data_IF_023812117067
#
_entry.id   IF_023812117067
#
_cell.length_a   1.000
_cell.length_b   1.000
_cell.length_c   1.000
_cell.angle_alpha   90.00
_cell.angle_beta   90.00
_cell.angle_gamma   90.00
#
_symmetry.space_group_name_H-M   'P 1'
#
loop_
_entity.id
_entity.type
_entity.pdbx_description
1 polymer ?
#
# COMPACT_ATOMS: atom_id res chain seq x y z
N UNK A 1 -10.57 -0.86 -19.73
CA UNK A 1 -11.64 -0.09 -18.63
C UNK A 1 -12.76 -0.22 -19.58
N UNK A 2 -13.82 -0.66 -18.30
CA UNK A 2 -15.42 -1.01 -18.21
C UNK A 2 -15.69 0.85 -18.15
N UNK A 3 -16.69 1.24 -18.77
CA UNK A 3 -17.52 2.51 -19.04
C UNK A 3 -18.44 2.35 -17.94
N UNK A 4 -18.46 1.58 -16.90
CA UNK A 4 -19.63 1.52 -15.86
C UNK A 4 -18.72 2.05 -14.59
N UNK A 5 -19.21 3.30 -14.12
CA UNK A 5 -18.72 3.97 -13.17
C UNK A 5 -18.76 3.21 -11.72
N UNK A 6 -17.77 3.19 -10.68
CA UNK A 6 -17.84 2.12 -9.43
C UNK A 6 -17.41 0.89 -9.93
N UNK A 7 -16.57 0.59 -10.76
CA UNK A 7 -15.66 -1.05 -10.96
C UNK A 7 -14.66 -1.60 -9.95
N UNK A 8 -14.19 -0.32 -9.73
CA UNK A 8 -12.61 -0.16 -8.82
C UNK A 8 -13.00 0.13 -7.57
N UNK A 9 -13.06 -0.98 -6.71
CA UNK A 9 -13.47 -1.84 -5.59
C UNK A 9 -12.13 -1.37 -4.63
N UNK A 10 -11.19 -1.41 -5.18
CA UNK A 10 -9.90 -1.51 -4.40
C UNK A 10 -8.72 -0.56 -4.90
N UNK A 11 -8.36 0.67 -4.43
CA UNK A 11 -7.34 1.49 -4.84
C UNK A 11 -5.98 0.51 -5.23
N UNK A 12 -6.08 0.78 -6.84
CA UNK A 12 -4.69 0.19 -6.80
C UNK A 12 -3.58 1.04 -7.05
N UNK A 13 -2.44 0.80 -6.08
CA UNK A 13 -1.37 1.91 -6.67
C UNK A 13 0.13 1.09 -7.30
N UNK A 14 0.58 1.28 -8.61
CA UNK A 14 1.62 1.07 -8.93
C UNK A 14 2.78 1.51 -9.34
N UNK A 15 4.03 1.16 -8.64
CA UNK A 15 5.22 1.92 -9.32
C UNK A 15 4.99 2.44 -10.57
N UNK A 16 5.57 3.32 -11.11
CA UNK A 16 6.10 4.02 -12.19
C UNK A 16 6.93 4.69 -12.67
N UNK A 17 7.44 4.43 -13.83
CA UNK A 17 8.44 5.82 -14.52
C UNK A 17 8.14 6.56 -15.37
N UNK A 18 8.46 7.86 -14.78
CA UNK A 18 8.23 8.74 -16.24
C UNK A 18 9.52 9.40 -16.36
N UNK A 19 9.96 9.52 -17.97
CA UNK A 19 11.19 9.41 -18.08
C UNK A 19 12.56 8.95 -17.63
N UNK A 20 13.42 9.40 -16.54
CA UNK A 20 13.96 8.90 -15.57
C UNK A 20 14.28 8.71 -14.49
N UNK A 21 13.04 8.93 -13.60
CA UNK A 21 12.49 8.92 -12.05
C UNK A 21 11.51 8.06 -12.37
N UNK A 22 11.94 7.33 -10.77
CA UNK A 22 10.46 6.77 -10.59
C UNK A 22 9.79 7.22 -9.65
N UNK A 23 8.22 6.99 -9.47
CA UNK A 23 7.30 7.22 -9.07
C UNK A 23 6.48 6.58 -8.45
N UNK A 24 5.13 6.43 -8.08
CA UNK A 24 3.74 5.81 -7.52
C UNK A 24 2.56 6.72 -7.60
N UNK A 25 1.77 6.02 -9.08
CA UNK A 25 0.48 5.86 -9.21
C UNK A 25 -0.01 5.54 -8.30
N UNK A 26 -1.24 6.21 -7.77
CA UNK A 26 -2.47 5.70 -7.39
C UNK A 26 -3.31 5.84 -7.46
N UNK A 27 -4.22 4.87 -8.15
CA UNK A 27 -6.06 5.14 -9.01
C UNK A 27 -6.70 5.40 -7.70
N UNK A 28 -7.64 6.27 -7.39
CA UNK A 28 -8.84 6.18 -6.24
C UNK A 28 -10.09 5.32 -6.39
N UNK A 29 -10.13 4.75 -7.49
CA UNK A 29 -11.50 4.48 -7.85
C UNK A 29 -12.55 5.48 -8.01
N UNK A 30 -13.34 5.01 -9.17
CA UNK A 30 -14.05 6.71 -9.39
C UNK A 30 -15.20 6.85 -7.83
N UNK A 31 -14.70 8.17 -8.03
CA UNK A 31 -15.26 9.08 -6.91
C UNK A 31 -16.71 9.78 -7.73
N UNK A 32 -17.77 9.23 -6.82
CA UNK A 32 -18.95 9.53 -7.83
C UNK A 32 -19.54 8.99 -8.19
N UNK A 33 -19.69 7.36 -8.57
CA UNK A 33 -20.24 6.46 -8.45
C UNK A 33 -20.77 5.59 -7.52
N UNK A 34 -22.58 6.04 -7.76
CA UNK A 34 -23.36 5.81 -7.04
C UNK A 34 -23.56 6.86 -5.37
N UNK A 35 -24.79 7.60 -5.70
CA UNK A 35 -25.52 8.12 -5.00
C UNK A 35 -26.45 7.25 -4.59
N UNK A 36 -26.63 6.65 -3.38
CA UNK A 36 -27.48 5.61 -2.72
C UNK A 36 -26.78 5.77 -1.06
N UNK A 37 -27.96 5.85 -0.17
CA UNK A 37 -27.81 5.60 1.32
C UNK A 37 -26.58 5.05 1.76
N UNK A 38 -25.51 6.48 2.97
CA UNK A 38 -24.64 6.26 3.61
C UNK A 38 -23.39 6.12 2.88
N UNK A 39 -23.11 6.20 1.61
CA UNK A 39 -21.67 5.85 0.66
C UNK A 39 -21.09 7.34 0.44
N UNK A 40 -21.54 8.16 0.82
CA UNK A 40 -21.54 9.99 -0.06
C UNK A 40 -20.20 9.79 1.38
N UNK A 41 -20.70 9.78 2.06
CA UNK A 41 -19.34 10.00 3.59
C UNK A 41 -18.19 9.03 3.60
N UNK A 42 -17.95 7.85 2.94
CA UNK A 42 -16.93 7.40 2.97
C UNK A 42 -16.04 7.68 1.63
N UNK A 43 -16.80 7.56 0.14
CA UNK A 43 -16.33 8.24 -0.93
C UNK A 43 -15.19 9.23 -0.22
N UNK A 44 -16.33 10.56 0.53
CA UNK A 44 -15.34 12.05 0.76
C UNK A 44 -14.21 11.66 1.58
N UNK A 45 -14.65 10.75 2.62
CA UNK A 45 -13.23 9.98 3.62
C UNK A 45 -12.04 9.45 2.77
N UNK A 46 -12.50 8.75 1.49
CA UNK A 46 -11.18 7.81 0.50
C UNK A 46 -10.79 9.08 -0.43
N UNK A 47 -11.22 9.72 -0.90
CA UNK A 47 -10.61 11.26 -1.54
C UNK A 47 -10.06 11.81 -0.61
N UNK A 48 -10.46 12.31 0.76
CA UNK A 48 -9.90 12.86 1.51
C UNK A 48 -8.15 12.60 1.92
N UNK A 49 -8.61 11.13 2.16
CA UNK A 49 -7.09 10.29 1.95
C UNK A 49 -5.78 10.25 1.16
N UNK A 50 -6.58 10.11 0.24
CA UNK A 50 -5.70 10.15 -1.13
C UNK A 50 -4.88 11.44 -1.47
N UNK A 51 -6.48 12.57 -1.23
CA UNK A 51 -5.61 13.92 -1.41
C UNK A 51 -4.61 14.56 -0.58
N UNK A 52 -4.46 13.77 0.77
CA UNK A 52 -3.73 14.20 2.34
C UNK A 52 -1.96 13.15 1.87
N UNK A 53 -1.89 12.45 0.90
CA UNK A 53 -1.39 11.99 0.95
C UNK A 53 -0.65 11.60 -0.44
N UNK A 54 -0.66 12.02 -1.55
CA UNK A 54 -0.34 12.56 -2.75
C UNK A 54 0.79 14.07 -2.66
N UNK A 55 1.83 13.39 -3.39
CA UNK A 55 2.51 14.84 -3.25
C UNK A 55 2.11 15.74 -4.91
N UNK A 56 1.42 15.22 -5.70
CA UNK A 56 1.10 15.59 -6.53
C UNK A 56 -0.73 15.43 -7.19
N UNK A 57 -1.35 15.86 -7.39
CA UNK A 57 -2.96 15.29 -7.75
C UNK A 57 -2.70 15.69 -9.40
N UNK A 58 -3.10 14.46 -10.33
CA UNK A 58 -3.90 14.47 -11.38
C UNK A 58 -5.09 14.52 -11.33
N UNK A 59 -6.36 15.43 -11.37
CA UNK A 59 -7.75 15.57 -11.75
C UNK A 59 -7.98 15.15 -13.36
N UNK A 60 -8.53 14.21 -13.51
CA UNK A 60 -9.10 13.79 -14.63
C UNK A 60 -10.59 13.60 -14.82
N UNK A 61 -11.02 14.73 -16.12
CA UNK A 61 -12.30 14.87 -16.53
C UNK A 61 -12.47 14.62 -17.83
N UNK A 62 -13.57 14.22 -18.62
CA UNK A 62 -14.15 14.02 -19.66
C UNK A 62 -14.21 15.20 -20.27
N UNK A 63 -13.70 15.94 -21.71
CA UNK A 63 -13.33 16.81 -21.92
C UNK A 63 -14.39 17.24 -23.19
N UNK A 64 -15.42 15.55 -22.98
CA UNK A 64 -16.88 15.75 -24.04
C UNK A 64 -18.26 16.07 -23.31
N UNK A 65 -17.79 15.70 -21.66
CA UNK A 65 -19.10 15.90 -21.27
C UNK A 65 -19.18 17.52 -20.43
N UNK A 66 -20.18 17.89 -20.25
CA UNK A 66 -20.42 18.49 -19.06
C UNK A 66 -20.07 18.55 -17.73
N UNK A 67 -19.49 19.65 -17.37
CA UNK A 67 -19.31 19.58 -15.65
C UNK A 67 -20.69 19.22 -14.94
N UNK A 68 -20.30 18.08 -13.91
CA UNK A 68 -21.27 17.72 -13.56
C UNK A 68 -21.15 18.65 -11.26
N UNK A 69 -21.97 18.35 -11.05
CA UNK A 69 -21.74 18.87 -9.34
C UNK A 69 -21.22 18.31 -8.61
N UNK A 70 -20.52 16.99 -9.47
CA UNK A 70 -19.54 16.00 -8.15
C UNK A 70 -18.57 16.75 -8.86
N UNK A 71 -17.93 16.68 -9.81
CA UNK A 71 -16.69 17.45 -10.26
C UNK A 71 -16.40 18.97 -9.54
N UNK A 72 -17.62 19.85 -9.82
CA UNK A 72 -17.44 20.86 -8.76
C UNK A 72 -16.49 20.75 -7.30
N UNK A 73 -17.87 19.62 -6.36
CA UNK A 73 -17.56 19.11 -5.14
C UNK A 73 -16.22 18.93 -5.09
N UNK A 74 -15.40 17.87 -6.17
CA UNK A 74 -14.09 17.80 -6.26
C UNK A 74 -13.68 18.61 -6.01
N UNK A 75 -13.74 19.47 -7.22
CA UNK A 75 -12.60 21.03 -7.38
C UNK A 75 -12.47 21.53 -5.77
N UNK A 76 -13.18 22.13 -5.66
CA UNK A 76 -13.80 22.79 -4.28
C UNK A 76 -12.85 22.32 -3.07
N UNK A 77 -12.98 20.73 -3.30
CA UNK A 77 -12.05 19.96 -1.81
C UNK A 77 -10.65 19.80 -2.26
N UNK A 78 -10.11 19.97 -3.54
CA UNK A 78 -8.86 19.91 -4.22
C UNK A 78 -8.24 21.67 -3.74
N UNK A 79 -9.50 22.36 -3.94
CA UNK A 79 -8.63 23.57 -3.81
C UNK A 79 -8.16 24.01 -2.76
N UNK A 80 -9.01 23.32 -1.48
CA UNK A 80 -9.22 23.35 0.42
C UNK A 80 -7.70 22.96 0.38
N UNK A 81 -7.04 22.09 -0.53
CA UNK A 81 -5.56 21.19 0.24
C UNK A 81 -4.37 22.11 -0.43
N UNK A 82 -3.44 21.78 0.77
CA UNK A 82 -2.19 22.55 -0.26
C UNK A 82 -1.45 21.67 -1.06
N UNK A 83 -2.02 21.00 -1.94
CA UNK A 83 -1.55 19.64 -2.66
C UNK A 83 -1.39 20.32 -4.20
N UNK A 84 -0.16 20.66 -5.05
CA UNK A 84 -0.36 20.82 -6.36
C UNK A 84 -1.44 19.87 -6.75
N UNK A 85 -2.40 20.50 -8.23
CA UNK A 85 -3.07 19.90 -9.39
C UNK A 85 -2.98 20.16 -10.34
N UNK A 86 -2.86 19.26 -11.47
CA UNK A 86 -3.16 18.99 -12.66
C UNK A 86 -4.11 18.31 -12.81
N UNK A 87 -4.59 19.75 -14.07
CA UNK A 87 -6.32 19.06 -14.99
C UNK A 87 -5.71 18.67 -15.88
N UNK A 88 -6.20 16.81 -15.83
CA UNK A 88 -6.47 16.83 -16.86
C UNK A 88 -7.53 16.29 -17.72
N UNK A 89 -7.68 17.40 -18.94
CA UNK A 89 -9.23 16.92 -19.56
C UNK A 89 -8.93 15.95 -20.67
N UNK A 90 -9.40 14.78 -20.22
CA UNK A 90 -8.76 13.29 -21.53
C UNK A 90 -10.08 13.67 -22.28
N UNK A 91 -9.76 12.62 -23.33
CA UNK A 91 -11.46 12.23 -24.40
C UNK A 91 -10.91 13.42 -25.26
N UNK A 92 -9.80 14.35 -25.22
CA UNK A 92 -9.47 15.19 -26.45
C UNK A 92 -8.68 14.94 -27.86
N UNK A 93 -9.45 14.08 -28.80
CA UNK A 93 -9.27 13.15 -29.30
C UNK A 93 -8.80 14.41 -30.99
N UNK A 94 -9.53 15.36 -30.74
CA UNK A 94 -8.91 16.61 -31.63
C UNK A 94 -8.66 17.84 -31.31
N UNK A 95 -7.88 18.83 -31.71
CA UNK A 95 -7.59 19.91 -31.37
C UNK A 95 -9.14 20.97 -31.51
N UNK A 96 -9.77 20.52 -32.05
CA UNK A 96 -11.06 21.62 -31.71
C UNK A 96 -11.83 21.55 -30.37
N UNK A 97 -11.56 20.20 -29.84
CA UNK A 97 -11.87 20.29 -28.58
C UNK A 97 -11.53 20.94 -27.57
N UNK A 98 -9.73 21.34 -28.09
CA UNK A 98 -8.97 22.31 -26.78
C UNK A 98 -10.20 23.66 -26.94
N UNK A 99 -11.00 23.93 -27.50
CA UNK A 99 -11.73 25.45 -27.11
C UNK A 99 -12.91 25.37 -26.64
N UNK A 100 -12.66 23.98 -26.05
CA UNK A 100 -13.83 23.99 -24.62
C UNK A 100 -13.35 24.32 -23.45
N UNK A 101 -12.08 24.83 -23.45
CA UNK A 101 -11.18 25.25 -21.91
C UNK A 101 -12.36 26.34 -21.34
N UNK A 102 -13.15 26.97 -21.50
CA UNK A 102 -13.86 28.17 -20.75
C UNK A 102 -14.83 27.47 -19.93
N UNK A 103 -15.33 26.02 -19.73
CA UNK A 103 -16.65 25.62 -18.63
C UNK A 103 -15.23 24.91 -17.54
N UNK A 104 -14.13 24.54 -18.44
CA UNK A 104 -13.12 24.20 -17.14
C UNK A 104 -12.64 25.37 -16.56
N UNK A 105 -12.59 26.30 -16.75
CA UNK A 105 -11.35 27.42 -16.20
C UNK A 105 -12.55 27.22 -14.76
N UNK A 106 -13.78 28.00 -14.75
CA UNK A 106 -14.34 27.81 -13.29
C UNK A 106 -13.99 26.81 -12.10
N UNK A 107 -13.25 26.23 -12.67
CA UNK A 107 -12.77 24.98 -11.53
C UNK A 107 -11.80 25.53 -10.49
N UNK A 108 -10.77 26.76 -11.24
CA UNK A 108 -9.81 27.55 -10.29
C UNK A 108 -8.22 26.53 -10.77
N UNK A 109 -8.61 26.22 -11.45
CA UNK A 109 -6.66 25.52 -11.44
C UNK A 109 -5.85 25.83 -13.02
N UNK A 110 -5.10 26.39 -12.76
CA UNK A 110 -4.56 27.41 -13.51
C UNK A 110 -3.50 26.01 -14.51
N UNK A 111 -2.94 24.60 -13.47
CA UNK A 111 -2.50 23.89 -14.23
C UNK A 111 -3.17 22.65 -15.34
N UNK A 112 -3.12 22.87 -16.86
CA UNK A 112 -4.35 21.89 -17.02
C UNK A 112 -3.32 21.53 -18.43
N UNK A 113 -4.12 19.88 -18.53
CA UNK A 113 -3.68 19.08 -19.90
C UNK A 113 -4.77 18.45 -20.91
N UNK A 114 -4.89 18.89 -21.85
CA UNK A 114 -5.76 18.44 -22.77
C UNK A 114 -5.29 17.23 -23.33
N UNK A 115 -5.65 15.77 -23.23
CA UNK A 115 -5.30 14.35 -23.48
C UNK A 115 -6.40 13.29 -24.22
N UNK A 116 -6.05 12.81 -24.75
CA UNK A 116 -6.39 11.45 -25.60
C UNK A 116 -5.95 10.14 -24.94
N UNK A 117 -6.31 9.62 -23.68
CA UNK A 117 -5.68 8.25 -23.40
C UNK A 117 -5.92 7.05 -24.61
N UNK A 118 -6.78 7.41 -24.88
CA UNK A 118 -7.38 6.00 -26.65
C UNK A 118 -6.36 6.40 -27.52
N UNK A 119 -5.77 7.62 -28.11
CA UNK A 119 -4.93 8.01 -29.12
C UNK A 119 -3.72 8.51 -28.82
N UNK A 120 -3.20 8.45 -26.98
CA UNK A 120 -1.75 8.72 -27.14
C UNK A 120 -1.21 10.17 -27.03
N UNK A 121 -2.43 11.39 -27.29
CA UNK A 121 -2.61 12.62 -27.33
C UNK A 121 -2.46 12.77 -26.03
N UNK A 122 -0.98 14.11 -26.13
CA UNK A 122 -1.05 14.62 -24.43
C UNK A 122 -0.15 14.28 -23.57
N UNK A 123 0.18 12.95 -23.72
CA UNK A 123 1.06 12.00 -23.02
C UNK A 123 2.71 12.70 -22.57
N UNK A 124 3.00 13.52 -24.25
CA UNK A 124 4.42 13.67 -23.98
C UNK A 124 4.74 15.39 -22.89
N UNK A 125 3.60 15.89 -23.08
CA UNK A 125 3.64 17.27 -22.45
C UNK A 125 3.02 16.79 -21.12
N UNK A 126 2.32 15.78 -20.29
CA UNK A 126 2.08 15.59 -19.25
C UNK A 126 3.34 14.37 -19.09
N UNK A 127 3.90 13.98 -19.56
CA UNK A 127 5.17 13.46 -18.75
C UNK A 127 6.63 14.63 -18.73
N UNK A 128 6.67 15.55 -19.60
CA UNK A 128 7.51 16.60 -19.40
C UNK A 128 7.29 17.63 -18.05
N UNK A 129 5.39 17.46 -18.04
CA UNK A 129 5.21 17.97 -16.39
C UNK A 129 5.64 17.26 -15.51
N UNK A 130 4.86 16.53 -15.48
CA UNK A 130 5.65 15.24 -14.12
C UNK A 130 7.17 14.97 -14.35
N UNK A 131 7.83 15.28 -14.66
CA UNK A 131 9.65 15.32 -15.07
C UNK A 131 9.99 16.32 -14.18
N UNK A 132 9.45 17.48 -14.39
CA UNK A 132 10.26 18.58 -14.07
C UNK A 132 9.49 18.52 -12.48
N UNK A 133 8.26 18.33 -12.00
CA UNK A 133 8.07 18.40 -10.64
C UNK A 133 8.78 17.73 -9.76
N UNK A 134 8.82 15.88 -10.45
CA UNK A 134 9.59 15.08 -9.67
C UNK A 134 11.00 15.50 -9.56
N UNK A 135 11.31 16.36 -10.35
CA UNK A 135 12.98 16.90 -10.43
C UNK A 135 13.01 18.39 -9.13
N UNK A 136 12.10 18.66 -9.15
CA UNK A 136 11.77 19.92 -7.77
C UNK A 136 11.49 19.35 -6.26
N UNK A 137 10.91 17.70 -6.42
CA UNK A 137 10.89 17.09 -5.35
C UNK A 137 12.19 16.49 -5.01
N UNK A 138 13.03 16.81 -5.77
CA UNK A 138 14.57 15.43 -5.99
C UNK A 138 13.96 13.68 -6.09
N UNK A 139 13.32 14.02 -6.60
CA UNK A 139 12.71 12.19 -6.78
C UNK A 139 14.43 12.23 -7.57
N UNK A 140 14.67 10.48 -7.21
CA UNK A 140 16.16 10.18 -7.86
C UNK A 140 16.00 9.21 -9.27
N UNK A 141 16.90 9.99 -10.06
CA UNK A 141 17.19 9.58 -11.31
C UNK A 141 17.38 7.85 -11.24
N UNK A 142 17.06 7.29 -11.81
CA UNK A 142 17.65 5.77 -12.41
C UNK A 142 18.74 5.33 -12.67
N UNK A 143 19.54 6.56 -12.97
CA UNK A 143 20.81 6.44 -13.19
C UNK A 143 22.03 6.61 -11.62
N UNK A 144 21.14 7.21 -10.73
CA UNK A 144 21.80 7.57 -9.76
C UNK A 144 21.63 6.26 -8.78
N UNK A 145 20.44 5.45 -9.05
CA UNK A 145 20.16 4.45 -8.84
C UNK A 145 20.55 3.06 -9.36
N UNK A 146 21.19 3.12 -10.51
CA UNK A 146 22.62 2.36 -10.86
C UNK A 146 23.87 2.26 -10.82
N UNK A 147 24.42 3.70 -10.30
CA UNK A 147 25.76 3.70 -9.75
C UNK A 147 25.48 2.93 -8.68
N UNK A 148 26.32 2.10 -8.71
CA UNK A 148 27.35 1.16 -7.75
C UNK A 148 28.10 1.94 -7.18
N UNK A 149 28.36 2.52 -6.36
CA UNK A 149 29.42 3.28 -5.59
C UNK A 149 30.72 2.26 -5.94
N UNK A 150 32.05 2.54 -6.65
CA UNK A 150 33.09 2.32 -7.07
C UNK A 150 34.03 1.53 -5.97
N UNK A 151 33.54 2.30 -4.80
CA UNK A 151 34.01 1.83 -3.67
C UNK A 151 33.15 0.88 -2.34
N UNK A 152 33.18 -0.40 -2.87
CA UNK A 152 32.16 -1.32 -1.66
C UNK A 152 31.39 -1.52 -0.61
N UNK A 153 30.81 -0.41 -0.46
CA UNK A 153 30.28 -0.02 0.85
C UNK A 153 28.56 0.38 -0.06
N UNK A 154 27.64 -0.85 -0.10
CA UNK A 154 26.57 -0.65 -0.71
C UNK A 154 25.99 0.06 0.18
N UNK A 155 25.52 1.35 -0.04
CA UNK A 155 24.48 2.04 0.98
C UNK A 155 22.98 1.45 0.69
N UNK A 156 22.92 0.66 1.79
CA UNK A 156 21.43 -0.14 1.62
C UNK A 156 20.46 1.05 1.68
N UNK A 157 19.49 0.86 0.79
CA UNK A 157 18.28 1.69 1.00
C UNK A 157 17.77 1.63 2.30
N UNK A 158 17.55 3.04 2.97
CA UNK A 158 16.66 2.97 4.04
C UNK A 158 15.46 2.23 4.03
N UNK A 159 15.34 1.03 4.97
CA UNK A 159 13.74 0.35 5.28
C UNK A 159 12.87 1.24 5.95
N UNK A 160 11.63 1.63 5.20
CA UNK A 160 10.47 2.13 6.11
C UNK A 160 9.72 1.55 6.91
N UNK A 161 9.72 1.96 8.20
CA UNK A 161 8.67 0.97 9.18
C UNK A 161 7.28 1.86 9.55
N UNK A 162 6.38 1.49 9.41
CA UNK A 162 5.27 1.95 9.99
C UNK A 162 4.78 1.24 11.11
N UNK A 163 4.78 1.70 12.33
CA UNK A 163 4.81 1.11 13.52
C UNK A 163 2.72 1.34 13.94
N UNK A 164 1.90 0.91 13.82
CA UNK A 164 0.77 1.19 14.08
C UNK A 164 0.03 0.03 15.02
N UNK A 165 -1.42 0.77 15.04
CA UNK A 165 -2.34 -0.02 15.96
C UNK A 165 -3.02 0.89 16.59
N UNK A 166 -4.10 0.24 17.46
CA UNK A 166 -5.47 1.05 18.21
C UNK A 166 -4.56 1.93 19.51
N UNK A 167 -5.08 2.79 19.68
CA UNK A 167 -4.93 4.10 21.09
C UNK A 167 -4.05 2.94 22.01
N UNK A 168 -3.11 3.32 22.91
CA UNK A 168 -2.85 2.25 24.59
C UNK A 168 -2.23 1.34 23.82
N UNK A 169 -2.06 0.75 22.68
CA UNK A 169 -1.66 -0.56 22.34
C UNK A 169 0.01 -0.67 22.40
N UNK A 170 0.66 0.10 23.07
CA UNK A 170 2.40 0.70 23.48
C UNK A 170 2.84 1.11 22.34
N UNK A 171 2.52 1.48 21.15
CA UNK A 171 3.14 2.15 20.01
C UNK A 171 4.67 2.87 20.18
N UNK A 172 3.96 3.75 21.45
CA UNK A 172 5.21 5.10 21.95
C UNK A 172 6.40 3.81 22.86
N UNK A 173 5.77 3.48 23.72
CA UNK A 173 6.83 2.06 24.36
C UNK A 173 7.66 1.76 23.37
N UNK A 174 6.91 0.63 22.67
CA UNK A 174 7.79 0.13 21.55
C UNK A 174 8.77 0.57 20.94
N UNK A 175 8.53 2.11 19.77
CA UNK A 175 9.52 3.17 19.71
C UNK A 175 10.44 3.30 20.63
N UNK A 176 10.19 3.83 21.84
CA UNK A 176 11.16 3.91 22.53
C UNK A 176 12.14 2.89 23.06
N UNK A 177 11.55 1.87 23.23
CA UNK A 177 12.47 0.56 23.39
C UNK A 177 13.47 0.38 22.15
N UNK A 178 12.71 0.64 21.10
CA UNK A 178 13.50 0.59 19.58
C UNK A 178 15.01 1.32 19.51
N UNK A 179 14.43 2.90 19.94
CA UNK A 179 15.33 3.66 20.25
C UNK A 179 16.46 4.08 21.17
N UNK A 180 16.31 3.20 21.97
CA UNK A 180 17.11 2.93 23.40
C UNK A 180 17.88 2.04 23.47
N UNK A 181 17.62 0.64 22.17
CA UNK A 181 18.96 -0.39 22.22
C UNK A 181 20.19 0.29 21.64
N UNK A 182 20.96 -0.71 22.21
CA UNK A 182 22.66 0.49 22.03
C UNK A 182 23.12 0.20 21.07
N UNK A 183 22.40 -0.58 19.87
CA UNK A 183 22.78 -1.08 18.63
C UNK A 183 21.84 -0.09 17.26
N UNK A 184 21.09 1.20 18.23
CA UNK A 184 20.41 1.96 17.41
C UNK A 184 21.54 3.18 17.43
N UNK A 185 21.65 3.97 16.47
CA UNK A 185 22.06 5.26 16.16
C UNK A 185 21.04 5.77 15.67
N UNK A 186 20.62 7.35 16.27
CA UNK A 186 19.86 8.21 15.81
C UNK A 186 20.73 8.94 14.43
N UNK A 187 20.85 8.73 13.26
CA UNK A 187 21.30 9.54 12.41
C UNK A 187 20.94 10.56 12.14
N UNK A 188 21.74 11.47 11.72
CA UNK A 188 21.25 12.97 11.14
C UNK A 188 21.33 13.07 9.52
N UNK A 189 21.35 12.19 8.86
CA UNK A 189 21.24 11.37 7.53
C UNK A 189 20.76 13.09 6.97
N UNK A 190 20.84 13.88 6.15
CA UNK A 190 20.73 14.73 5.47
C UNK A 190 20.59 14.33 4.36
N UNK A 191 18.54 14.44 3.69
CA UNK A 191 17.80 13.78 2.91
C UNK A 191 16.81 12.82 2.98
N UNK A 192 16.84 12.65 4.61
CA UNK A 192 15.49 11.47 4.68
C UNK A 192 14.61 11.81 5.31
N UNK A 193 14.65 13.47 5.68
CA UNK A 193 13.46 14.17 6.08
C UNK A 193 12.89 14.72 5.43
N UNK A 194 11.67 14.40 5.00
CA UNK A 194 10.79 15.16 4.14
C UNK A 194 9.48 15.91 5.31
N UNK A 195 9.30 14.89 6.10
CA UNK A 195 8.34 15.39 7.15
C UNK A 195 9.30 15.07 8.32
N UNK A 196 9.09 16.60 9.35
CA UNK A 196 9.55 16.80 10.85
C UNK A 196 8.94 15.39 11.94
N UNK A 197 8.86 14.17 11.13
CA UNK A 197 7.82 13.28 11.99
C UNK A 197 8.37 12.00 11.94
N UNK A 198 9.71 11.74 11.07
CA UNK A 198 10.16 10.74 10.62
C UNK A 198 11.20 10.86 11.65
N UNK A 199 11.44 9.37 12.06
CA UNK A 199 13.10 9.37 12.79
C UNK A 199 13.99 7.93 12.20
N UNK A 200 14.64 8.70 11.19
CA UNK A 200 16.29 7.80 10.50
C UNK A 200 16.90 7.20 11.53
N UNK A 201 17.17 6.26 11.72
CA UNK A 201 17.93 5.25 12.20
C UNK A 201 18.89 4.40 11.94
N UNK A 202 20.14 4.00 12.39
CA UNK A 202 20.90 2.74 11.98
C UNK A 202 20.90 1.59 12.71
N UNK A 203 20.36 0.41 12.80
CA UNK A 203 20.88 -0.96 13.18
C UNK A 203 21.52 -1.95 13.17
N UNK A 204 22.50 -2.06 13.82
CA UNK A 204 23.78 -3.58 12.53
C UNK A 204 24.10 -3.07 11.38
N UNK A 205 24.22 -1.76 11.38
CA UNK A 205 24.67 -1.25 9.98
C UNK A 205 23.59 -1.30 8.54
N UNK A 206 22.05 -1.53 8.78
CA UNK A 206 21.40 -1.24 7.88
C UNK A 206 20.74 0.05 8.38
N UNK A 207 20.75 0.45 7.69
CA UNK A 207 19.56 2.07 7.96
C UNK A 207 17.88 1.79 7.89
N UNK A 208 17.45 2.30 8.69
CA UNK A 208 15.96 2.27 8.33
C UNK A 208 15.36 3.70 8.67
N UNK A 209 14.00 3.84 8.74
CA UNK A 209 13.10 5.42 9.16
C UNK A 209 11.82 4.69 9.98
N UNK A 210 11.85 5.33 10.97
CA UNK A 210 10.32 4.97 11.68
C UNK A 210 9.44 6.14 10.87
N UNK A 211 8.51 5.71 10.50
CA UNK A 211 7.45 6.47 9.88
C UNK A 211 6.27 7.09 10.76
N UNK A 212 5.99 8.55 10.75
CA UNK A 212 5.17 9.20 11.27
C UNK A 212 5.06 8.77 12.96
N UNK A 213 6.08 8.92 13.37
CA UNK A 213 6.05 9.06 15.11
C UNK A 213 5.36 10.25 15.75
N UNK A 214 5.03 11.24 15.22
CA UNK A 214 4.26 12.30 15.34
C UNK A 214 2.92 12.12 16.83
N UNK A 215 2.26 11.42 16.18
CA UNK A 215 1.42 10.57 17.14
C UNK A 215 1.36 9.92 18.27
N UNK A 216 2.71 9.73 18.67
CA UNK A 216 3.41 8.79 19.54
C UNK A 216 4.09 9.59 20.85
N UNK A 217 4.03 11.24 20.51
CA UNK A 217 4.37 12.14 21.72
C UNK A 217 2.99 12.60 22.44
N UNK A 218 3.49 12.69 24.06
CA UNK A 218 2.40 12.85 25.00
C UNK A 218 1.73 14.01 24.42
N UNK A 219 0.58 14.40 23.69
CA UNK A 219 -0.57 15.22 23.68
C UNK A 219 -1.42 15.55 25.23
N UNK A 220 -1.19 16.69 25.70
CA UNK A 220 -2.35 17.36 26.58
C UNK A 220 -3.98 16.76 26.22
N UNK A 221 -4.41 16.06 27.35
CA UNK A 221 -5.59 15.48 26.82
C UNK A 221 -7.09 16.36 26.76
N UNK A 222 -7.22 16.34 25.62
CA UNK A 222 -8.96 17.56 24.97
C UNK A 222 -8.69 17.47 23.77
N UNK A 223 -9.93 16.19 22.98
CA UNK A 223 -10.27 16.57 21.60
C UNK A 223 -11.18 15.19 21.60
N UNK A 224 -12.14 14.99 21.49
CA UNK A 224 -13.23 13.90 21.21
C UNK A 224 -13.08 13.61 19.42
N UNK A 225 -12.18 14.16 18.59
CA UNK A 225 -11.78 13.73 17.66
C UNK A 225 -10.93 12.99 17.13
N UNK A 226 -10.14 12.35 18.12
CA UNK A 226 -8.88 11.67 17.79
C UNK A 226 -9.10 10.07 17.85
N UNK A 227 -10.51 9.79 17.42
CA UNK A 227 -10.40 7.91 16.81
C UNK A 227 -10.21 8.23 15.05
N UNK A 228 -10.94 9.06 14.40
CA UNK A 228 -11.04 9.24 13.15
C UNK A 228 -9.26 9.43 12.90
N UNK A 229 -9.04 10.69 13.51
CA UNK A 229 -7.59 10.92 12.98
C UNK A 229 -6.72 10.17 13.16
N UNK A 230 -6.50 9.00 14.52
CA UNK A 230 -5.97 8.06 14.93
C UNK A 230 -5.54 7.31 13.63
N UNK A 231 -7.10 6.91 12.78
CA UNK A 231 -6.92 5.97 12.01
C UNK A 231 -6.34 6.20 10.40
N UNK A 232 -6.88 7.48 10.27
CA UNK A 232 -6.47 8.81 8.96
C UNK A 232 -4.54 8.23 8.44
N UNK A 233 -4.09 8.49 10.25
CA UNK A 233 -2.66 8.65 10.65
C UNK A 233 -2.06 7.16 10.44
N UNK A 234 -2.81 5.86 10.34
CA UNK A 234 -2.03 4.92 10.68
C UNK A 234 -2.55 3.97 9.22
N UNK A 235 -3.01 4.81 8.20
CA UNK A 235 -3.40 4.89 6.87
C UNK A 235 -2.59 5.30 6.20
N UNK A 236 -2.44 6.50 6.52
CA UNK A 236 -1.05 7.09 5.59
C UNK A 236 0.47 6.64 6.10
N UNK A 237 1.20 6.08 7.03
CA UNK A 237 2.03 5.58 7.81
C UNK A 237 1.86 4.22 6.96
N UNK A 238 1.09 3.28 6.58
CA UNK A 238 0.90 2.11 6.33
C UNK A 238 1.51 2.22 4.36
N UNK A 239 0.53 3.15 3.96
CA UNK A 239 0.94 3.69 2.65
C UNK A 239 2.57 3.61 2.42
N UNK A 240 3.08 4.81 3.21
CA UNK A 240 4.31 5.51 3.04
C UNK A 240 5.56 3.92 3.24
N UNK A 241 4.98 2.95 3.95
CA UNK A 241 6.12 2.18 4.30
C UNK A 241 6.87 1.22 3.79
N UNK A 242 7.58 0.17 3.92
CA UNK A 242 8.12 -0.88 3.10
C UNK A 242 7.48 -2.29 3.99
N UNK A 243 6.82 -2.01 5.69
CA UNK A 243 7.09 -2.98 6.53
C UNK A 243 5.93 -2.22 7.65
N UNK A 244 5.11 -2.96 7.49
CA UNK A 244 4.08 -2.81 8.84
C UNK A 244 4.91 -3.32 10.22
N UNK A 245 4.28 -2.62 11.35
CA UNK A 245 4.81 -3.48 12.62
C UNK A 245 2.98 -3.02 13.13
N UNK A 246 2.44 -4.06 13.33
CA UNK A 246 0.63 -3.97 13.99
C UNK A 246 1.02 -4.70 15.28
N UNK A 247 1.01 -3.68 16.19
CA UNK A 247 1.01 -3.47 17.72
C UNK A 247 -0.40 -3.87 17.97
N UNK A 248 -0.22 -4.92 18.68
CA UNK A 248 -1.66 -5.54 19.42
C UNK A 248 -1.22 -5.39 21.19
N UNK A 249 -2.43 -5.42 22.17
CA UNK A 249 -2.22 -5.24 23.27
C UNK A 249 -3.12 -6.88 23.51
N UNK A 250 -2.02 -7.67 23.65
CA UNK A 250 -2.42 -9.22 24.06
C UNK A 250 -3.36 -8.78 25.23
N UNK A 251 -2.75 -8.59 26.08
CA UNK A 251 -3.48 -8.75 27.44
C UNK A 251 -4.87 -8.07 27.49
N UNK A 252 -5.33 -7.04 26.57
CA UNK A 252 -6.79 -6.64 26.41
C UNK A 252 -7.23 -7.50 25.31
N UNK A 253 -6.70 -8.62 24.29
CA UNK A 253 -7.48 -9.30 23.74
C UNK A 253 -7.35 -8.66 22.18
N UNK A 254 -7.55 -8.84 21.16
CA UNK A 254 -7.44 -8.85 19.68
C UNK A 254 -9.04 -8.07 19.53
N UNK A 255 -8.92 -6.76 19.25
CA UNK A 255 -10.28 -6.01 19.09
C UNK A 255 -11.10 -5.63 17.83
N UNK A 256 -11.91 -5.04 17.35
CA UNK A 256 -12.78 -4.85 16.27
C UNK A 256 -11.57 -3.67 15.00
N UNK A 257 -10.99 -2.68 16.53
CA UNK A 257 -10.01 -1.59 15.92
C UNK A 257 -8.61 -2.39 15.56
N UNK A 258 -8.02 -3.15 15.56
CA UNK A 258 -7.28 -3.85 15.60
C UNK A 258 -7.60 -4.82 13.84
N UNK A 259 -8.29 -5.61 14.15
CA UNK A 259 -8.52 -5.93 12.66
C UNK A 259 -9.16 -5.08 11.84
N UNK A 260 -9.63 -4.03 12.47
CA UNK A 260 -9.96 -2.60 11.12
C UNK A 260 -8.30 -2.36 10.47
N UNK A 261 -7.23 -2.10 11.61
CA UNK A 261 -5.86 -2.20 11.06
C UNK A 261 -5.16 -2.93 10.25
N UNK A 262 -5.24 -4.22 10.80
CA UNK A 262 -4.93 -5.12 10.17
C UNK A 262 -5.69 -5.42 8.27
N UNK A 263 -6.74 -4.78 8.40
CA UNK A 263 -7.60 -4.73 6.84
C UNK A 263 -6.76 -4.27 5.90
N UNK A 264 -7.00 -2.84 6.69
CA UNK A 264 -6.00 -2.10 5.44
C UNK A 264 -4.89 -2.37 5.64
N UNK A 265 -3.88 -3.02 6.35
CA UNK A 265 -2.76 -3.30 5.66
C UNK A 265 -2.66 -4.74 4.55
N UNK A 266 -3.74 -5.25 4.76
CA UNK A 266 -4.03 -6.22 3.94
C UNK A 266 -4.52 -5.87 2.50
N UNK A 267 -5.28 -5.17 2.62
CA UNK A 267 -6.00 -4.15 1.75
C UNK A 267 -4.62 -3.06 0.67
N UNK A 268 -3.13 -2.61 1.20
CA UNK A 268 -2.51 -1.96 0.84
C UNK A 268 -1.22 -2.73 0.74
N UNK A 269 -1.35 -4.44 0.69
CA UNK A 269 -0.49 -5.33 0.13
C UNK A 269 0.80 -5.21 0.74
N UNK A 270 0.46 -4.77 2.31
CA UNK A 270 2.27 -4.72 2.65
C UNK A 270 2.54 -5.44 3.56
N UNK A 271 3.99 -5.99 3.16
CA UNK A 271 4.30 -6.52 4.66
C UNK A 271 4.27 -6.31 6.11
N UNK A 272 4.07 -6.86 6.55
CA UNK A 272 3.45 -7.16 8.04
C UNK A 272 4.27 -7.99 9.40
N UNK A 273 4.39 -7.60 10.18
CA UNK A 273 4.83 -8.22 11.69
C UNK A 273 3.54 -7.85 12.50
N UNK A 274 3.15 -8.83 13.25
CA UNK A 274 2.21 -8.63 14.01
C UNK A 274 3.29 -8.58 15.65
N UNK A 275 2.78 -7.67 16.19
CA UNK A 275 4.03 -7.50 17.65
C UNK A 275 2.35 -7.65 18.39
N UNK A 276 2.81 -8.65 19.12
CA UNK A 276 1.92 -8.84 20.19
C UNK A 276 2.85 -8.32 21.68
N UNK A 277 2.18 -7.40 21.86
CA UNK A 277 2.94 -6.56 23.20
C UNK A 277 2.06 -6.79 24.29
N UNK A 278 2.69 -6.15 25.76
CA UNK A 278 2.10 -6.25 26.51
C UNK A 278 2.43 -7.75 27.05
N UNK A 279 3.06 -8.66 26.61
CA UNK A 279 2.81 -10.19 27.22
C UNK A 279 3.22 -10.41 28.24
N UNK A 280 3.69 -9.72 29.30
CA UNK A 280 4.01 -9.86 30.47
C UNK A 280 2.92 -9.74 31.00
N UNK A 281 1.74 -9.18 30.80
CA UNK A 281 0.18 -9.32 31.16
C UNK A 281 -0.46 -10.05 30.89
N UNK A 282 -0.18 -10.67 29.80
CA UNK A 282 -0.99 -12.06 29.54
C UNK A 282 -0.65 -13.22 30.41
N UNK A 283 -1.66 -13.68 31.02
CA UNK A 283 -1.86 -15.09 31.78
C UNK A 283 -0.36 -15.08 32.43
N UNK A 284 0.33 -14.30 33.57
CA UNK A 284 1.50 -14.44 33.77
C UNK A 284 1.75 -15.61 35.10
N UNK A 285 1.33 -16.01 35.20
CA UNK A 285 1.15 -17.48 35.54
C UNK A 285 0.46 -18.63 35.11
N UNK A 286 0.46 -18.64 33.86
CA UNK A 286 1.37 -19.65 32.67
C UNK A 286 2.34 -19.37 32.11
N UNK A 287 3.00 -20.82 31.75
CA UNK A 287 3.73 -21.04 31.35
C UNK A 287 3.80 -20.25 29.83
N UNK A 288 5.64 -20.34 29.54
CA UNK A 288 5.89 -19.54 28.35
C UNK A 288 5.30 -20.07 26.83
N UNK A 289 5.32 -21.63 27.28
CA UNK A 289 4.48 -22.39 26.35
C UNK A 289 3.13 -22.35 25.59
N UNK A 290 2.33 -22.15 26.75
CA UNK A 290 0.70 -22.50 27.05
C UNK A 290 0.01 -20.63 26.31
N UNK A 291 0.81 -19.85 26.85
CA UNK A 291 0.90 -19.06 26.36
C UNK A 291 0.91 -18.16 24.95
N UNK A 292 2.06 -18.52 24.42
CA UNK A 292 2.19 -18.80 23.11
C UNK A 292 1.36 -19.35 22.33
N UNK A 293 0.87 -20.43 22.57
CA UNK A 293 -0.02 -21.77 21.30
C UNK A 293 -1.33 -20.48 21.79
N UNK A 294 -1.80 -20.12 22.83
CA UNK A 294 -3.39 -19.48 23.01
C UNK A 294 -3.23 -18.02 22.03
N UNK A 295 -2.14 -17.34 22.13
CA UNK A 295 -2.20 -16.24 21.11
C UNK A 295 -1.56 -16.54 19.76
N UNK A 296 -0.94 -17.57 18.94
CA UNK A 296 -1.00 -18.31 18.48
C UNK A 296 -2.73 -18.82 17.37
N UNK A 297 -3.31 -19.18 18.33
CA UNK A 297 -4.67 -19.79 18.14
C UNK A 297 -5.72 -17.61 17.88
N UNK A 298 -5.48 -17.15 18.90
CA UNK A 298 -6.41 -16.23 18.74
C UNK A 298 -5.88 -15.26 17.76
N UNK A 299 -4.41 -15.12 17.47
CA UNK A 299 -3.98 -14.59 16.15
C UNK A 299 -4.33 -15.25 15.11
N UNK A 300 -4.69 -16.42 14.31
CA UNK A 300 -4.77 -16.59 13.37
C UNK A 300 -6.64 -16.93 13.15
N UNK A 301 -7.33 -16.94 14.18
CA UNK A 301 -8.82 -16.72 14.32
C UNK A 301 -9.59 -15.26 13.50
N UNK A 302 -9.19 -14.43 14.57
CA UNK A 302 -8.79 -13.25 14.73
C UNK A 302 -8.51 -11.87 13.17
N UNK A 303 -7.59 -12.80 12.52
CA UNK A 303 -6.28 -12.27 11.60
C UNK A 303 -6.35 -13.16 10.10
N UNK A 304 -7.06 -14.13 10.24
CA UNK A 304 -6.81 -14.75 9.45
C UNK A 304 -6.86 -14.18 7.93
N UNK A 305 -6.97 -13.12 7.82
CA UNK A 305 -6.83 -12.63 6.27
C UNK A 305 -5.32 -11.58 6.35
N UNK A 306 -4.53 -11.90 7.29
CA UNK A 306 -3.29 -11.34 7.53
C UNK A 306 -2.25 -12.77 7.71
N UNK A 307 -2.80 -13.72 7.81
CA UNK A 307 -2.27 -14.81 7.84
C UNK A 307 -0.47 -15.24 7.12
N UNK A 308 -0.15 -14.48 6.20
CA UNK A 308 1.28 -14.28 6.15
C UNK A 308 2.25 -13.54 7.35
N UNK A 309 1.32 -12.63 8.17
CA UNK A 309 2.32 -12.43 9.25
C UNK A 309 3.25 -12.83 10.51
N UNK A 310 4.38 -13.11 10.18
CA UNK A 310 4.84 -13.74 11.99
C UNK A 310 4.16 -12.82 12.76
N UNK A 311 4.26 -13.27 13.97
CA UNK A 311 3.69 -12.25 15.13
C UNK A 311 5.18 -12.73 16.21
N UNK A 312 5.59 -11.65 17.09
CA UNK A 312 6.42 -11.70 18.04
C UNK A 312 6.05 -11.04 19.60
N UNK A 313 6.04 -12.03 20.44
CA UNK A 313 5.78 -11.74 21.71
C UNK A 313 6.74 -10.37 22.34
N UNK A 314 6.15 -9.15 22.69
CA UNK A 314 7.22 -8.32 23.35
C UNK A 314 6.17 -7.44 24.30
N UNK A 315 7.25 -7.43 25.35
CA UNK A 315 7.02 -6.88 26.63
C UNK A 315 7.78 -5.01 26.18
N UNK A 316 7.70 -4.29 25.45
CA UNK A 316 7.68 -2.67 25.06
C UNK A 316 8.39 -2.24 26.55
N UNK A 317 8.05 -2.25 27.49
CA UNK A 317 7.86 -1.79 28.92
C UNK A 317 9.31 -2.32 29.20
N UNK A 318 9.50 -3.41 29.49
CA UNK A 318 10.45 -4.36 29.87
C UNK A 318 11.76 -4.16 28.98
N UNK A 319 11.41 -4.43 27.51
CA UNK A 319 12.12 -3.81 26.54
C UNK A 319 12.63 -5.64 26.26
N UNK A 320 11.55 -6.51 26.86
CA UNK A 320 12.05 -7.68 25.86
C UNK A 320 11.34 -8.52 24.63
N UNK A 321 12.09 -8.91 23.56
CA UNK A 321 11.63 -9.58 22.36
C UNK A 321 11.58 -8.44 21.20
N UNK A 322 11.98 -7.01 21.59
CA UNK A 322 12.16 -5.83 21.08
C UNK A 322 13.60 -6.10 19.66
N UNK A 323 14.49 -6.89 20.15
CA UNK A 323 15.54 -6.92 19.44
C UNK A 323 15.28 -8.13 18.50
N UNK A 324 14.02 -9.03 18.29
CA UNK A 324 13.76 -10.15 17.27
C UNK A 324 13.26 -9.14 16.40
N UNK A 325 12.93 -8.31 16.69
CA UNK A 325 11.77 -7.06 15.56
C UNK A 325 12.76 -6.83 14.02
N UNK A 326 13.93 -6.68 14.23
CA UNK A 326 15.00 -6.28 13.09
C UNK A 326 15.25 -7.97 12.49
N UNK A 327 15.40 -8.66 13.72
CA UNK A 327 15.89 -9.82 12.83
C UNK A 327 14.88 -10.70 11.76
N UNK A 328 13.91 -10.44 12.31
CA UNK A 328 12.73 -10.80 11.58
C UNK A 328 12.60 -10.01 10.25
N UNK A 329 12.56 -8.44 10.01
CA UNK A 329 12.64 -7.74 9.08
C UNK A 329 13.65 -8.12 7.94
N UNK A 330 15.02 -8.26 8.52
CA UNK A 330 15.91 -8.56 7.69
C UNK A 330 15.86 -10.28 7.13
N UNK A 331 15.04 -11.43 7.71
CA UNK A 331 14.62 -12.25 7.40
C UNK A 331 13.53 -11.69 5.99
N UNK A 332 12.42 -11.42 6.00
CA UNK A 332 11.70 -10.84 6.06
C UNK A 332 12.15 -10.10 3.93
N UNK A 333 12.99 -9.39 4.50
CA UNK A 333 13.66 -8.42 3.56
C UNK A 333 14.73 -9.62 2.62
N UNK A 334 14.98 -10.26 3.12
CA UNK A 334 15.34 -11.62 2.43
C UNK A 334 14.69 -12.50 1.83
N UNK A 335 13.75 -12.98 1.82
CA UNK A 335 12.87 -13.94 1.40
C UNK A 335 11.96 -13.45 0.69
N UNK A 336 11.89 -11.74 0.44
CA UNK A 336 11.10 -11.50 -0.32
C UNK A 336 11.57 -11.21 -1.74
N UNK A 337 13.18 -11.54 -2.08
CA UNK A 337 13.79 -11.59 -3.04
C UNK A 337 13.63 -13.40 -3.63
N UNK A 338 13.17 -14.37 -3.02
CA UNK A 338 13.11 -15.31 -3.28
C UNK A 338 11.74 -16.09 -3.83
N UNK A 339 11.38 -15.60 -5.42
CA UNK A 339 10.57 -14.91 -6.08
C UNK A 339 10.83 -16.72 -7.17
N UNK A 340 9.47 -17.50 -7.40
CA UNK A 340 9.03 -18.21 -8.57
C UNK A 340 9.61 -17.75 -9.64
N UNK A 341 10.60 -18.36 -10.50
CA UNK A 341 10.55 -18.30 -12.51
C UNK A 341 9.19 -17.97 -12.59
N UNK A 342 9.02 -17.57 -13.60
CA UNK A 342 7.66 -17.58 -14.39
C UNK A 342 7.50 -18.98 -15.10
N UNK A 343 8.42 -19.69 -15.41
CA UNK A 343 8.12 -21.23 -15.43
C UNK A 343 7.77 -21.90 -14.77
N UNK A 344 8.17 -21.63 -13.10
CA UNK A 344 8.23 -22.37 -12.05
C UNK A 344 5.97 -21.74 -11.12
N UNK A 345 6.25 -20.67 -11.70
CA UNK A 345 5.03 -20.19 -11.11
C UNK A 345 3.44 -20.59 -12.09
N UNK A 346 3.85 -20.79 -13.38
CA UNK A 346 2.93 -21.61 -14.54
C UNK A 346 2.62 -23.08 -14.16
N UNK A 347 3.70 -23.18 -13.95
CA UNK A 347 3.62 -24.83 -13.78
C UNK A 347 2.57 -25.25 -12.67
N UNK A 348 2.95 -24.41 -11.42
CA UNK A 348 2.65 -24.00 -10.26
C UNK A 348 0.64 -24.28 -10.33
N UNK A 349 0.73 -23.39 -10.78
CA UNK A 349 -0.86 -22.46 -11.25
C UNK A 349 -1.87 -23.30 -11.80
N UNK A 350 -0.85 -24.20 -13.25
CA UNK A 350 -1.68 -25.57 -13.90
C UNK A 350 -1.97 -26.56 -12.46
N UNK A 351 -0.87 -27.20 -11.84
CA UNK A 351 -1.11 -28.00 -10.98
C UNK A 351 -2.05 -27.62 -10.05
N UNK A 352 -2.24 -26.36 -9.66
CA UNK A 352 -3.42 -26.14 -9.02
C UNK A 352 -4.95 -25.85 -9.13
N UNK A 353 -5.09 -25.97 -10.82
CA UNK A 353 -6.02 -25.89 -11.32
C UNK A 353 -6.44 -27.25 -11.77
N UNK A 354 -5.32 -28.00 -11.70
CA UNK A 354 -6.22 -29.67 -11.93
C UNK A 354 -6.63 -30.43 -10.24
N UNK A 355 -5.65 -29.83 -9.63
CA UNK A 355 -5.80 -30.37 -7.97
C UNK A 355 -7.46 -29.90 -7.69
N UNK A 356 -7.56 -28.06 -8.23
CA UNK A 356 -8.88 -28.19 -7.76
C UNK A 356 -9.58 -26.93 -9.00
N UNK A 357 -9.84 -27.77 -9.90
CA UNK A 357 -10.45 -27.02 -11.10
C UNK A 357 -11.51 -25.56 -10.06
N UNK A 358 -11.67 -24.39 -11.17
CA UNK A 358 -12.47 -23.84 -10.65
C UNK A 358 -13.95 -23.59 -11.02
N UNK A 359 -14.80 -23.57 -9.90
CA UNK A 359 -16.17 -23.77 -9.98
C UNK A 359 -17.06 -22.58 -11.29
N UNK A 360 -17.98 -23.03 -11.84
CA UNK A 360 -18.62 -22.32 -12.63
C UNK A 360 -19.41 -21.08 -11.65
N UNK A 361 -19.39 -19.65 -12.09
CA UNK A 361 -19.85 -18.57 -11.30
C UNK A 361 -21.22 -18.78 -10.96
N UNK A 362 -21.70 -18.33 -9.95
CA UNK A 362 -23.47 -18.48 -10.12
C UNK A 362 -24.21 -17.91 -10.89
N UNK A 363 -25.05 -19.07 -11.82
CA UNK A 363 -25.89 -18.06 -12.48
C UNK A 363 -25.03 -18.02 -14.57
N UNK A 364 -23.98 -18.85 -14.77
CA UNK A 364 -22.65 -18.80 -15.75
C UNK A 364 -22.85 -20.46 -15.81
N UNK A 365 -22.43 -21.01 -17.43
CA UNK A 365 -22.27 -22.30 -17.65
C UNK A 365 -20.15 -21.81 -17.59
N UNK A 366 -19.99 -20.80 -17.71
CA UNK A 366 -18.65 -20.05 -18.29
C UNK A 366 -17.62 -20.04 -16.49
N UNK A 367 -16.58 -21.31 -17.36
CA UNK A 367 -15.31 -21.43 -15.96
C UNK A 367 -14.32 -20.62 -16.04
N UNK A 368 -13.67 -20.23 -14.66
CA UNK A 368 -12.38 -19.56 -14.96
C UNK A 368 -11.37 -20.46 -15.81
N UNK A 369 -10.73 -19.77 -16.46
CA UNK A 369 -9.37 -19.95 -17.32
C UNK A 369 -8.36 -19.47 -17.26
N UNK A 370 -7.43 -19.82 -16.92
CA UNK A 370 -5.87 -19.18 -16.43
C UNK A 370 -4.96 -19.65 -17.75
N UNK A 371 -4.88 -18.74 -18.52
CA UNK A 371 -4.24 -19.17 -19.60
C UNK A 371 -2.49 -18.99 -19.22
N UNK A 372 -1.83 -17.92 -18.00
CA UNK A 372 -1.06 -17.62 -18.05
C UNK A 372 -0.60 -16.77 -17.11
N UNK A 373 0.50 -16.93 -16.44
CA UNK A 373 0.78 -15.84 -15.39
C UNK A 373 2.35 -15.25 -15.28
N UNK A 374 2.59 -13.85 -15.13
CA UNK A 374 3.64 -13.42 -14.77
C UNK A 374 3.70 -12.52 -13.72
N UNK A 375 5.04 -12.04 -13.15
CA UNK A 375 5.49 -11.87 -11.86
C UNK A 375 5.94 -10.13 -12.18
N UNK A 376 5.22 -9.40 -11.53
CA UNK A 376 5.10 -7.84 -12.41
C UNK A 376 5.75 -6.66 -11.16
N UNK A 377 6.59 -7.64 -10.13
CA UNK A 377 7.49 -6.87 -9.56
C UNK A 377 8.71 -6.72 -9.99
N UNK A 378 9.49 -6.19 -9.71
CA UNK A 378 10.58 -4.64 -9.97
C UNK A 378 11.48 -5.37 -9.22
N UNK A 379 12.62 -6.00 -8.75
CA UNK A 379 13.23 -6.53 -7.16
C UNK A 379 14.14 -5.07 -7.15
N UNK A 380 14.53 -4.58 -7.94
CA UNK A 380 15.62 -3.44 -8.06
C UNK A 380 15.31 -2.08 -7.14
N UNK A 381 14.17 -1.73 -7.32
CA UNK A 381 13.17 -0.34 -6.89
C UNK A 381 12.46 -0.73 -5.70
N UNK A 382 12.61 -2.02 -5.12
CA UNK A 382 11.61 -1.79 -3.77
C UNK A 382 12.64 -2.56 -2.48
N UNK A 383 12.92 -2.25 -0.95
CA UNK A 383 13.53 -2.28 -0.20
C UNK A 383 12.99 -3.92 0.36
N UNK A 384 11.56 -3.78 0.20
CA UNK A 384 11.09 -5.11 0.49
C UNK A 384 10.27 -5.65 -0.77
N UNK A 385 10.41 -6.04 -1.77
CA UNK A 385 9.37 -6.71 -3.11
C UNK A 385 7.89 -6.83 -2.78
N UNK A 386 7.45 -6.89 -3.06
CA UNK A 386 5.71 -7.57 -1.90
C UNK A 386 4.92 -8.46 -4.19
N UNK A 387 5.20 -9.29 -4.28
CA UNK A 387 4.99 -10.05 -5.43
C UNK A 387 3.99 -10.09 -5.86
N UNK A 388 3.58 -9.53 -6.79
CA UNK A 388 2.42 -8.87 -7.70
C UNK A 388 2.51 -10.03 -8.69
N UNK A 389 1.27 -10.77 -8.68
CA UNK A 389 1.13 -12.13 -9.75
C UNK A 389 0.15 -11.42 -10.45
N UNK A 390 0.60 -11.25 -11.89
CA UNK A 390 -0.49 -10.99 -12.86
C UNK A 390 -1.22 -12.26 -13.93
N UNK A 391 -2.40 -12.72 -13.70
CA UNK A 391 -2.81 -13.91 -13.66
C UNK A 391 -3.95 -13.07 -15.50
N UNK A 392 -3.33 -13.86 -16.89
CA UNK A 392 -3.88 -13.44 -17.79
C UNK A 392 -5.04 -14.68 -18.11
N UNK A 393 -6.88 -14.33 -18.12
CA UNK A 393 -7.60 -14.95 -17.60
C UNK A 393 -8.30 -14.79 -19.30
N UNK A 394 -9.77 -16.25 -18.89
CA UNK A 394 -10.51 -15.73 -20.38
C UNK A 394 -11.29 -14.86 -19.77
N UNK A 395 -12.09 -14.40 -18.45
CA UNK A 395 -13.07 -13.45 -17.83
C UNK A 395 -11.92 -12.82 -16.91
N UNK A 396 -11.81 -11.95 -16.03
CA UNK A 396 -11.73 -11.63 -14.84
C UNK A 396 -12.63 -11.54 -13.63
N UNK A 397 -13.66 -11.32 -13.92
CA UNK A 397 -15.05 -11.76 -12.96
C UNK A 397 -15.09 -12.93 -12.51
N UNK A 398 -14.64 -13.60 -13.46
CA UNK A 398 -15.23 -15.43 -12.64
C UNK A 398 -13.78 -15.64 -11.64
N UNK A 399 -12.83 -14.94 -11.33
CA UNK A 399 -11.69 -15.12 -10.35
C UNK A 399 -12.66 -14.16 -9.43
N UNK A 400 -13.13 -15.65 -8.42
CA UNK A 400 -13.25 -15.34 -7.41
C UNK A 400 -12.60 -15.26 -6.44
N UNK A 401 -12.80 -14.50 -5.08
CA UNK A 401 -11.80 -14.37 -3.93
C UNK A 401 -11.45 -15.57 -2.91
N UNK A 402 -12.32 -16.61 -2.92
CA UNK A 402 -12.40 -17.92 -2.53
C UNK A 402 -10.97 -18.83 -3.62
N UNK A 403 -11.41 -18.71 -4.70
CA UNK A 403 -10.32 -19.71 -5.80
C UNK A 403 -9.31 -18.65 -5.52
N UNK A 404 -8.74 -17.26 -5.62
CA UNK A 404 -7.90 -16.37 -5.28
C UNK A 404 -7.15 -16.98 -3.95
N UNK A 405 -8.20 -17.06 -3.12
CA UNK A 405 -7.34 -17.56 -1.78
C UNK A 405 -6.54 -19.02 -2.05
N UNK A 406 -7.10 -19.69 -2.27
CA UNK A 406 -6.72 -20.98 -2.70
C UNK A 406 -5.25 -21.10 -3.78
N UNK A 407 -5.25 -20.23 -4.50
CA UNK A 407 -4.49 -20.10 -5.33
C UNK A 407 -3.13 -19.45 -4.67
N UNK A 408 -3.42 -18.43 -3.75
CA UNK A 408 -2.41 -17.97 -2.63
C UNK A 408 -1.98 -18.60 -1.79
N UNK A 409 -2.81 -19.78 -1.35
CA UNK A 409 -1.96 -20.95 -0.21
C UNK A 409 -1.14 -21.43 -1.01
N UNK A 410 -1.25 -22.21 -2.42
CA UNK A 410 -0.60 -23.34 -3.12
C UNK A 410 0.49 -22.49 -3.57
N UNK A 411 0.75 -21.32 -3.65
CA UNK A 411 1.76 -20.30 -4.42
C UNK A 411 2.72 -20.20 -2.62
N UNK A 412 2.18 -20.27 -1.52
CA UNK A 412 2.75 -19.99 0.00
C UNK A 412 3.13 -21.32 0.23
N UNK A 413 2.83 -22.79 -0.28
CA UNK A 413 3.23 -23.89 0.27
C UNK A 413 4.57 -24.45 -0.61
N UNK A 414 4.29 -23.78 -1.60
CA UNK A 414 5.93 -24.24 -2.63
C UNK A 414 6.94 -23.05 -2.25
N UNK A 415 6.66 -21.45 -1.65
CA UNK A 415 7.38 -20.41 -1.75
C UNK A 415 6.78 -19.75 -0.52
N UNK A 416 7.16 -20.22 0.94
CA UNK A 416 6.82 -19.98 2.30
C UNK A 416 7.75 -18.88 1.45
N UNK A 417 6.97 -17.13 2.27
CA UNK A 417 7.78 -15.68 1.92
C UNK A 417 6.82 -15.30 3.27
N UNK A 418 7.27 -15.94 4.57
CA UNK A 418 6.82 -15.37 6.03
C UNK A 418 6.72 -13.81 6.23
N UNK A 419 5.55 -12.62 6.40
CA UNK A 419 5.60 -11.42 6.32
C UNK A 419 5.39 -10.92 5.05
N UNK A 420 5.44 -11.54 4.10
CA UNK A 420 4.84 -10.79 2.52
C UNK A 420 4.14 -11.76 2.08
N UNK A 421 2.87 -10.27 1.76
CA UNK A 421 1.31 -10.99 1.21
C UNK A 421 1.87 -11.52 -0.27
N UNK A 422 0.51 -12.13 -0.55
CA UNK A 422 0.50 -12.32 -2.41
C UNK A 422 -0.50 -12.29 -3.07
N UNK A 423 -0.08 -10.72 -3.72
CA UNK A 423 -1.13 -10.45 -4.36
C UNK A 423 -1.27 -10.76 -6.43
N UNK A 424 -2.66 -10.51 -6.35
CA UNK A 424 -2.79 -11.13 -8.21
C UNK A 424 -4.07 -9.90 -8.50
N UNK A 425 -3.44 -10.14 -9.36
CA UNK A 425 -3.71 -9.03 -10.59
C UNK A 425 -4.40 -9.89 -11.71
N UNK A 426 -5.70 -9.93 -11.85
CA UNK A 426 -6.46 -10.60 -13.59
C UNK A 426 -6.48 -9.83 -14.63
N UNK A 427 -6.06 -10.02 -15.59
CA UNK A 427 -6.11 -9.40 -17.08
C UNK A 427 -7.13 -10.44 -17.72
N UNK A 428 -7.97 -10.17 -18.43
CA UNK A 428 -8.72 -10.45 -19.16
C UNK A 428 -7.92 -10.57 -20.92
N UNK A 429 -7.95 -11.51 -21.52
CA UNK A 429 -7.45 -11.25 -22.94
C UNK A 429 -8.51 -10.67 -23.56
N UNK A 430 -7.63 -9.77 -23.99
CA UNK A 430 -8.61 -9.02 -25.44
C UNK A 430 -8.78 -10.04 -26.47
N UNK A 431 -10.01 -9.67 -27.13
CA UNK A 431 -9.95 -10.88 -28.52
C UNK A 431 -9.97 -9.27 -29.23
N UNK A 432 -8.79 -9.67 -30.07
CA UNK A 432 -8.70 -9.38 -31.15
C UNK A 432 -10.04 -9.47 -31.60
N UNK A 433 -11.02 -9.24 -32.23
CA UNK A 433 -11.77 -9.61 -33.40
C UNK A 433 -11.70 -9.23 -34.82
#
# INVERSE_FOLDING_TARGET
MHDEPGVTRARLSAPCKITDRACKIMDTGGIGARLGDGFAEQVEAEADIAIKTADLILFVLDCRDHLTPIDQNIADHLRKSDIPVILLLNKADHEKQDLNLGEFTGLGFDDHIFLSAAHGRGFSELASRLDGFLKQKGAPLKEELEEEPENGEETALPIKVAVVGRPNAGKSSLVNAILRDRRTIVSNVAGTTRDAIDIPYLHDGQPYVLIDTAGMRPRSRRDTSVEVFSAMRSEKAIRRADICLLVIDIAAGITQQDRRIAGIIAEEGKPCIIIVNKFDLFHPNASRKDRMAEVEEQVRRELFFINYAPFIATSAKKAEGVEIIFKVITRIRRESHNLPTTGQLNRLIQLAQQMNPPGAASGSARRLKIYYATTAVDPKYNTIPVPCYVLFVNDKSLLTDSYSQYLRNKIREAYPAPGIPVIFSARSRVRND
#
